data_IF_796770583393
#
_entry.id   IF_796770583393
#
_cell.length_a   1.000
_cell.length_b   1.000
_cell.length_c   1.000
_cell.angle_alpha   90.00
_cell.angle_beta   90.00
_cell.angle_gamma   90.00
#
_symmetry.space_group_name_H-M   'P 1'
#
loop_
_entity.id
_entity.type
_entity.pdbx_description
1 polymer ?
#
# COMPACT_ATOMS: atom_id res chain seq x y z
N UNK A 1 33.33 4.32 12.48
CA UNK A 1 31.94 5.47 12.31
C UNK A 1 32.47 6.79 12.21
N UNK A 2 32.04 7.63 11.07
CA UNK A 2 32.20 9.06 11.01
C UNK A 2 31.25 10.28 11.77
N UNK A 3 32.08 11.26 12.19
CA UNK A 3 30.79 12.44 12.55
C UNK A 3 29.25 12.77 12.06
N UNK A 4 29.59 12.28 10.41
CA UNK A 4 28.24 12.81 9.89
C UNK A 4 27.33 11.51 10.04
N UNK A 5 27.57 10.31 10.52
CA UNK A 5 26.50 8.81 10.29
C UNK A 5 26.11 9.27 11.80
N UNK A 6 26.71 10.21 12.67
CA UNK A 6 26.41 9.86 14.02
C UNK A 6 25.29 10.84 13.87
N UNK A 7 25.75 11.96 13.71
CA UNK A 7 25.10 13.27 13.45
C UNK A 7 23.45 13.04 12.63
N UNK A 8 24.04 12.29 11.47
CA UNK A 8 22.24 11.27 10.25
C UNK A 8 21.23 10.44 11.11
N UNK A 9 22.30 9.71 11.72
CA UNK A 9 21.73 8.56 12.99
C UNK A 9 20.53 9.06 13.86
N UNK A 10 21.43 10.44 14.83
CA UNK A 10 20.22 11.05 15.62
C UNK A 10 18.95 11.63 15.17
N UNK A 11 19.45 12.48 13.71
CA UNK A 11 18.39 13.35 12.88
C UNK A 11 17.14 12.36 13.15
N UNK A 12 17.33 10.79 12.32
CA UNK A 12 16.62 10.12 11.85
C UNK A 12 15.57 9.51 13.35
N UNK A 13 16.52 9.13 14.54
CA UNK A 13 15.58 8.77 15.92
C UNK A 13 15.04 9.93 16.31
N UNK A 14 15.47 11.25 16.09
CA UNK A 14 14.55 11.97 16.57
C UNK A 14 13.51 12.36 15.61
N UNK A 15 13.11 12.05 14.66
CA UNK A 15 12.11 12.37 13.56
C UNK A 15 11.05 10.75 13.94
N UNK A 16 11.73 9.50 14.24
CA UNK A 16 11.36 8.13 14.12
C UNK A 16 12.01 8.05 15.35
N UNK A 17 11.25 7.57 16.83
CA UNK A 17 11.94 7.21 17.78
C UNK A 17 12.12 5.22 18.12
N UNK A 18 11.60 4.94 16.51
CA UNK A 18 11.53 3.25 16.60
C UNK A 18 12.44 3.10 15.42
N UNK A 19 13.35 4.26 15.00
CA UNK A 19 14.44 4.09 14.18
C UNK A 19 16.09 2.96 14.78
N UNK A 20 15.49 1.93 14.28
CA UNK A 20 16.94 0.73 14.70
C UNK A 20 18.46 1.08 13.74
N UNK A 21 17.99 2.10 13.16
CA UNK A 21 19.16 2.44 11.69
C UNK A 21 19.42 0.95 11.11
N UNK A 22 20.23 1.31 9.62
CA UNK A 22 20.39 0.50 8.53
C UNK A 22 21.24 -0.81 9.21
N UNK A 23 20.43 -2.40 9.24
CA UNK A 23 21.33 -3.32 9.65
C UNK A 23 21.42 -4.26 8.64
N UNK A 24 21.38 -3.79 7.28
CA UNK A 24 21.84 -4.78 6.33
C UNK A 24 20.52 -5.49 5.96
N UNK A 25 21.10 -6.44 4.60
CA UNK A 25 19.22 -6.74 3.30
C UNK A 25 19.08 -8.09 4.03
N UNK A 26 19.72 -8.34 5.26
CA UNK A 26 19.07 -9.26 6.52
C UNK A 26 18.61 -8.86 7.74
N UNK A 27 17.99 -7.33 7.57
CA UNK A 27 17.13 -6.58 8.49
C UNK A 27 15.64 -7.11 7.92
N UNK A 28 15.35 -8.10 8.44
CA UNK A 28 13.47 -8.29 8.42
C UNK A 28 12.80 -6.82 8.61
N UNK A 29 12.57 -5.81 7.34
CA UNK A 29 11.29 -5.10 7.66
C UNK A 29 10.39 -5.65 7.91
N UNK A 30 9.88 -5.34 9.43
CA UNK A 30 8.39 -5.49 9.48
C UNK A 30 7.99 -4.53 8.47
N UNK A 31 7.30 -5.28 7.32
CA UNK A 31 6.52 -4.70 7.08
C UNK A 31 5.16 -4.39 7.11
N UNK A 32 5.15 -3.48 8.40
CA UNK A 32 3.73 -3.86 9.17
C UNK A 32 2.86 -2.22 8.10
N UNK A 33 2.61 -3.13 7.33
CA UNK A 33 1.46 -2.79 6.24
C UNK A 33 0.68 -4.00 5.62
N UNK A 34 -0.44 -4.67 6.08
CA UNK A 34 -1.33 -5.34 6.04
C UNK A 34 -1.48 -4.74 4.26
N UNK A 35 -0.75 -4.88 3.20
CA UNK A 35 -0.99 -4.74 1.74
C UNK A 35 -2.48 -4.87 1.82
N UNK A 36 -3.38 -4.18 1.19
CA UNK A 36 -4.57 -4.23 1.56
C UNK A 36 -4.72 -5.47 0.27
N UNK A 37 -5.64 -6.22 0.62
CA UNK A 37 -5.97 -8.07 -0.42
C UNK A 37 -6.71 -7.42 -1.17
N UNK A 38 -5.94 -7.27 -2.32
CA UNK A 38 -6.46 -6.63 -3.85
C UNK A 38 -6.84 -7.36 -4.49
N UNK A 39 -8.26 -7.67 -5.34
CA UNK A 39 -8.92 -8.40 -5.87
C UNK A 39 -8.88 -8.47 -7.63
N UNK A 40 -8.13 -9.10 -8.44
CA UNK A 40 -8.64 -8.54 -9.60
C UNK A 40 -10.15 -8.96 -10.29
N UNK A 41 -10.88 -8.05 -10.37
CA UNK A 41 -12.59 -7.93 -10.83
C UNK A 41 -12.62 -7.85 -11.88
N UNK A 42 -13.50 -7.88 -12.80
CA UNK A 42 -13.63 -7.41 -14.22
C UNK A 42 -14.87 -6.23 -13.67
N UNK A 43 -14.81 -5.33 -14.62
CA UNK A 43 -16.20 -4.27 -14.52
C UNK A 43 -16.98 -4.93 -15.22
N UNK A 44 -18.29 -4.76 -14.92
CA UNK A 44 -19.54 -5.30 -16.01
C UNK A 44 -19.48 -4.17 -16.76
N UNK A 45 -19.68 -3.26 -16.86
CA UNK A 45 -19.69 -2.20 -17.55
C UNK A 45 -18.30 -2.34 -18.88
N UNK A 46 -17.49 -1.15 -18.38
CA UNK A 46 -16.24 -1.17 -19.59
C UNK A 46 -15.27 -2.86 -20.00
N UNK A 47 -15.93 -3.84 -18.89
CA UNK A 47 -14.75 -5.01 -19.27
C UNK A 47 -13.77 -4.93 -18.98
N UNK A 48 -13.10 -3.74 -18.42
CA UNK A 48 -11.58 -4.17 -17.79
C UNK A 48 -11.32 -4.80 -16.92
N UNK A 49 -10.60 -5.26 -16.61
CA UNK A 49 -9.77 -5.57 -15.65
C UNK A 49 -9.41 -4.66 -14.55
N UNK A 50 -10.00 -4.41 -13.30
CA UNK A 50 -9.51 -3.95 -12.14
C UNK A 50 -8.37 -4.27 -11.00
N UNK A 51 -7.46 -4.11 -10.31
CA UNK A 51 -7.41 -4.25 -8.74
C UNK A 51 -7.85 -3.49 -7.98
N UNK A 52 -8.93 -3.88 -7.04
CA UNK A 52 -9.92 -2.97 -5.68
C UNK A 52 -9.53 -3.91 -4.77
N UNK A 53 -9.51 -3.02 -3.74
CA UNK A 53 -9.67 -3.83 -2.34
C UNK A 53 -10.39 -4.84 -1.89
N UNK A 54 -10.54 -5.94 -1.47
CA UNK A 54 -11.52 -6.80 -1.34
C UNK A 54 -12.80 -6.16 -0.39
N UNK A 55 -12.31 -5.58 0.54
CA UNK A 55 -13.15 -4.75 1.35
C UNK A 55 -14.46 -3.65 0.87
N UNK A 56 -14.19 -3.70 -0.25
CA UNK A 56 -14.93 -2.75 -1.04
C UNK A 56 -15.80 -3.36 -2.49
N UNK A 57 -15.57 -4.59 -2.81
CA UNK A 57 -16.32 -5.28 -3.46
C UNK A 57 -18.00 -5.87 -3.19
N UNK A 58 -18.89 -5.83 -3.81
CA UNK A 58 -20.20 -5.96 -3.59
C UNK A 58 -20.11 -7.59 -3.61
N UNK A 59 -20.82 -8.63 -2.92
CA UNK A 59 -21.01 -9.64 -2.33
C UNK A 59 -20.79 -10.97 -4.29
N UNK A 60 -21.62 -9.86 -5.00
CA UNK A 60 -21.71 -10.41 -6.27
C UNK A 60 -20.50 -9.59 -6.99
N UNK A 61 -19.53 -10.11 -7.11
CA UNK A 61 -18.36 -9.47 -8.06
C UNK A 61 -19.00 -9.46 -9.12
N UNK A 62 -19.65 -10.04 -10.30
CA UNK A 62 -20.12 -9.87 -11.51
C UNK A 62 -21.08 -8.30 -11.63
N UNK A 63 -21.62 -7.71 -10.55
CA UNK A 63 -22.12 -6.92 -10.91
C UNK A 63 -21.24 -5.23 -11.06
N UNK A 64 -19.57 -5.68 -10.21
CA UNK A 64 -18.75 -4.82 -9.87
C UNK A 64 -18.47 -3.61 -11.40
N UNK A 65 -18.91 -2.27 -10.50
CA UNK A 65 -18.63 -1.49 -11.62
C UNK A 65 -17.52 -0.43 -11.41
N UNK A 66 -16.64 0.27 -12.21
CA UNK A 66 -15.24 0.34 -11.64
C UNK A 66 -15.76 1.89 -11.44
N UNK A 67 -14.84 2.92 -10.74
CA UNK A 67 -15.23 3.94 -10.88
C UNK A 67 -15.43 5.33 -11.87
N UNK A 68 -14.35 5.05 -12.62
CA UNK A 68 -14.61 5.93 -13.93
C UNK A 68 -16.12 5.31 -14.26
N UNK A 69 -16.62 4.58 -14.40
CA UNK A 69 -17.95 4.28 -15.15
C UNK A 69 -19.09 4.46 -13.89
N UNK A 70 -19.38 4.81 -12.61
CA UNK A 70 -19.98 5.30 -11.56
C UNK A 70 -19.96 6.52 -11.83
N UNK A 71 -18.72 7.42 -11.94
CA UNK A 71 -18.62 8.68 -12.46
C UNK A 71 -19.53 9.27 -13.62
N UNK A 72 -19.24 8.40 -15.03
CA UNK A 72 -20.11 8.87 -16.41
C UNK A 72 -21.37 8.31 -15.43
N UNK A 73 -21.94 7.51 -15.08
CA UNK A 73 -23.57 7.34 -14.63
C UNK A 73 -23.89 8.29 -13.75
N UNK A 74 -23.69 9.57 -12.94
CA UNK A 74 -23.81 10.67 -12.79
C UNK A 74 -23.75 12.08 -13.55
#
# INVERSE_FOLDING_TARGET
MGRKDRERFQRLREGNPDYIGYRGLDTVTVTEALSPQTETVVCSVCNRKRNVASDSLPEDISTFMCLRCQEDAV
#
